data_IF_346190836938
#
_entry.id   IF_346190836938
#
_cell.length_a   1.000
_cell.length_b   1.000
_cell.length_c   1.000
_cell.angle_alpha   90.00
_cell.angle_beta   90.00
_cell.angle_gamma   90.00
#
_symmetry.space_group_name_H-M   'P 1'
#
loop_
_entity.id
_entity.type
_entity.pdbx_description
1 polymer ?
#
# COMPACT_ATOMS: atom_id res chain seq x y z
N UNK A 1 23.28 -4.58 5.92
CA UNK A 1 21.95 -3.61 6.34
C UNK A 1 21.79 -3.12 7.70
N UNK A 2 22.14 -1.61 7.84
CA UNK A 2 22.22 -1.36 9.57
C UNK A 2 20.71 -1.80 9.61
N UNK A 3 20.34 -2.86 11.24
CA UNK A 3 19.03 -2.81 11.53
C UNK A 3 18.35 -1.14 11.75
N UNK A 4 17.33 -0.96 11.39
CA UNK A 4 16.57 0.50 11.12
C UNK A 4 16.44 0.47 13.04
N UNK A 5 16.62 1.46 14.02
CA UNK A 5 16.49 1.77 15.27
C UNK A 5 15.13 1.84 15.17
N UNK A 6 14.59 0.59 16.47
CA UNK A 6 12.94 0.77 17.13
C UNK A 6 12.76 1.94 18.11
N UNK A 7 11.56 2.28 17.74
CA UNK A 7 11.44 3.58 18.29
C UNK A 7 10.66 2.95 19.50
N UNK A 8 9.94 1.76 19.54
CA UNK A 8 8.66 1.62 20.74
C UNK A 8 7.25 2.00 20.37
N UNK A 9 7.04 2.19 18.51
CA UNK A 9 6.22 3.06 18.29
C UNK A 9 5.33 1.72 17.23
N UNK A 10 4.00 2.03 17.19
CA UNK A 10 3.02 1.65 16.26
C UNK A 10 3.55 1.40 14.86
N UNK A 11 4.00 2.21 14.42
CA UNK A 11 4.85 2.10 13.03
C UNK A 11 6.02 0.74 12.98
N UNK A 12 6.63 0.73 14.71
CA UNK A 12 7.60 -0.39 14.57
C UNK A 12 6.96 -1.71 14.53
N UNK A 13 5.58 -1.79 15.31
CA UNK A 13 4.45 -3.11 15.28
C UNK A 13 4.37 -3.55 14.07
N UNK A 14 3.63 -2.02 13.01
CA UNK A 14 3.27 -2.58 11.81
C UNK A 14 4.82 -2.90 10.48
N UNK A 15 6.30 -2.73 11.03
CA UNK A 15 7.10 -3.28 10.02
C UNK A 15 7.46 -4.57 10.79
N UNK A 16 7.37 -4.55 12.01
CA UNK A 16 7.50 -6.83 12.07
C UNK A 16 6.47 -7.30 11.60
N UNK A 17 5.23 -6.90 11.60
CA UNK A 17 3.88 -7.69 11.02
C UNK A 17 4.26 -7.98 9.79
N UNK A 18 4.71 -6.69 9.18
CA UNK A 18 4.44 -6.64 7.57
C UNK A 18 5.91 -7.73 6.89
N UNK A 19 7.09 -7.93 7.89
CA UNK A 19 8.19 -8.28 7.35
C UNK A 19 7.63 -10.12 7.82
N UNK A 20 7.12 -10.53 8.81
CA UNK A 20 6.78 -12.02 9.05
C UNK A 20 5.46 -12.20 7.62
N UNK A 21 4.71 -11.72 7.51
CA UNK A 21 3.75 -11.33 6.13
C UNK A 21 4.49 -11.77 5.18
N UNK A 22 5.37 -10.91 4.96
CA UNK A 22 6.28 -10.63 3.38
C UNK A 22 6.95 -11.99 3.57
N UNK A 23 7.68 -13.13 4.40
CA UNK A 23 8.65 -13.86 4.16
C UNK A 23 7.11 -15.07 4.11
N UNK A 24 6.12 -15.27 4.87
CA UNK A 24 5.12 -16.13 4.43
C UNK A 24 4.33 -16.41 3.22
N UNK A 25 4.48 -14.99 2.59
CA UNK A 25 3.88 -14.77 0.71
C UNK A 25 5.11 -14.92 0.01
N UNK A 26 6.26 -14.68 0.28
CA UNK A 26 7.67 -15.15 -0.23
C UNK A 26 7.89 -16.76 -0.54
N UNK A 27 7.35 -17.12 0.55
CA UNK A 27 7.40 -18.96 0.57
C UNK A 27 6.81 -19.58 -0.06
N UNK A 28 5.10 -18.97 -0.46
CA UNK A 28 4.58 -19.55 -1.56
C UNK A 28 4.13 -19.05 -3.20
N UNK A 29 4.87 -17.55 -3.00
CA UNK A 29 4.94 -17.20 -4.16
C UNK A 29 6.64 -16.46 -4.64
N UNK A 30 7.47 -17.25 -5.16
CA UNK A 30 9.00 -16.81 -4.77
C UNK A 30 8.91 -15.39 -5.96
N UNK A 31 10.01 -14.77 -5.67
CA UNK A 31 10.50 -13.28 -6.04
C UNK A 31 10.02 -13.64 -7.82
N UNK A 32 10.81 -14.50 -8.49
CA UNK A 32 10.88 -14.79 -9.75
C UNK A 32 9.47 -14.78 -10.33
N UNK A 33 8.50 -15.84 -9.45
CA UNK A 33 7.34 -16.01 -9.69
C UNK A 33 6.06 -14.61 -10.08
N UNK A 34 6.63 -14.09 -8.50
CA UNK A 34 5.99 -12.39 -8.70
C UNK A 34 6.35 -11.60 -9.91
N UNK A 35 7.82 -11.69 -10.39
CA UNK A 35 8.57 -10.75 -11.66
C UNK A 35 7.59 -11.23 -12.91
N UNK A 36 7.43 -12.47 -12.94
CA UNK A 36 6.62 -13.01 -14.03
C UNK A 36 5.41 -13.03 -13.63
N UNK A 37 4.57 -12.76 -12.71
CA UNK A 37 2.98 -12.55 -12.65
C UNK A 37 3.10 -10.47 -13.07
N UNK A 38 3.82 -9.59 -12.31
CA UNK A 38 4.38 -8.31 -13.21
C UNK A 38 4.19 -8.31 -14.22
N UNK A 39 5.05 -9.10 -15.20
CA UNK A 39 5.84 -8.75 -16.43
C UNK A 39 4.22 -9.60 -17.36
N UNK A 40 3.22 -10.28 -16.54
CA UNK A 40 2.03 -10.70 -17.78
C UNK A 40 0.89 -9.79 -17.50
N UNK A 41 1.12 -9.12 -16.82
CA UNK A 41 0.56 -8.01 -16.27
C UNK A 41 0.00 -6.70 -16.93
N UNK A 42 -1.21 -6.45 -16.96
CA UNK A 42 -1.67 -5.17 -17.71
C UNK A 42 -0.48 -3.60 -17.34
N UNK A 43 -0.43 -2.75 -18.34
CA UNK A 43 0.63 -1.75 -17.95
C UNK A 43 -0.22 -1.03 -16.89
N UNK A 44 0.63 -0.03 -16.09
CA UNK A 44 0.65 0.36 -15.17
C UNK A 44 -0.12 1.98 -16.03
N UNK A 45 -1.22 2.16 -15.01
CA UNK A 45 -1.85 3.22 -15.35
C UNK A 45 -0.73 4.63 -14.94
N UNK A 46 -0.84 5.97 -15.84
CA UNK A 46 -0.22 7.00 -15.21
C UNK A 46 -0.33 7.34 -14.49
N UNK A 47 -0.28 7.45 -13.08
CA UNK A 47 -0.78 7.99 -12.17
C UNK A 47 -0.28 9.32 -11.35
N UNK A 48 1.33 9.81 -11.90
CA UNK A 48 1.69 11.06 -12.09
C UNK A 48 0.87 12.24 -13.42
N UNK A 49 0.30 11.67 -14.20
CA UNK A 49 -0.26 12.30 -15.06
C UNK A 49 -1.62 12.72 -14.54
N UNK A 50 -1.98 11.57 -13.99
CA UNK A 50 -3.29 12.09 -13.57
C UNK A 50 -3.10 13.35 -12.24
N UNK A 51 -2.45 13.54 -11.47
CA UNK A 51 -2.04 14.26 -10.37
C UNK A 51 -1.78 15.38 -10.33
N UNK A 52 -1.17 15.29 -11.38
CA UNK A 52 -0.36 16.75 -11.19
C UNK A 52 -0.89 17.87 -12.08
N UNK A 53 -0.40 19.06 -11.71
CA UNK A 53 -1.14 20.58 -11.26
C UNK A 53 -1.74 20.62 -9.83
N UNK A 54 -1.80 19.30 -9.12
CA UNK A 54 -2.41 19.71 -7.92
C UNK A 54 -3.86 20.45 -7.52
N UNK A 55 -3.53 21.88 -6.86
CA UNK A 55 -4.58 22.40 -6.67
C UNK A 55 -4.39 23.80 -7.68
N UNK A 56 -3.69 23.49 -8.70
CA UNK A 56 -3.32 24.71 -9.59
C UNK A 56 -4.19 24.16 -10.66
N UNK A 57 -4.39 22.89 -11.22
CA UNK A 57 -5.18 22.44 -12.22
C UNK A 57 -6.34 23.01 -12.24
N UNK A 58 -6.71 23.33 -13.65
CA UNK A 58 -7.63 23.89 -14.42
C UNK A 58 -9.23 23.14 -14.11
N UNK A 59 -8.38 22.18 -14.31
CA UNK A 59 -10.13 21.00 -14.33
C UNK A 59 -10.89 20.58 -13.35
N UNK A 60 -10.10 21.27 -12.13
CA UNK A 60 -10.10 21.07 -10.47
C UNK A 60 -9.61 20.25 -9.90
N UNK A 61 -9.68 19.43 -8.33
CA UNK A 61 -9.05 19.16 -7.33
C UNK A 61 -9.14 17.80 -7.82
N UNK A 62 -8.05 16.97 -7.81
CA UNK A 62 -7.68 15.37 -8.07
C UNK A 62 -7.67 14.77 -6.78
N UNK A 63 -8.41 13.51 -6.50
CA UNK A 63 -8.88 13.19 -5.56
C UNK A 63 -8.26 11.94 -5.81
N UNK A 64 -7.33 11.31 -4.39
CA UNK A 64 -7.35 9.65 -4.24
C UNK A 64 -8.29 9.32 -3.10
N UNK A 65 -9.16 8.46 -3.64
CA UNK A 65 -10.47 7.78 -2.41
C UNK A 65 -9.85 6.64 -2.15
N UNK A 66 -9.13 6.70 -0.70
CA UNK A 66 -8.84 5.37 -0.28
C UNK A 66 -9.97 4.60 0.46
N UNK A 67 -9.91 3.35 0.19
CA UNK A 67 -10.68 2.16 0.13
C UNK A 67 -9.97 1.47 1.70
N UNK A 68 -10.50 2.11 2.79
CA UNK A 68 -9.87 1.04 4.31
C UNK A 68 -10.78 0.55 4.98
N UNK A 69 -10.82 -0.50 5.92
CA UNK A 69 -11.70 -1.21 6.88
C UNK A 69 -11.13 -0.67 8.00
N UNK A 70 -9.88 -0.29 8.46
CA UNK A 70 -10.07 -0.06 9.93
C UNK A 70 -8.75 1.08 10.05
N UNK A 71 -8.22 1.75 11.22
CA UNK A 71 -7.12 2.16 11.63
C UNK A 71 -6.46 1.81 12.90
N UNK A 72 -5.42 2.02 13.02
CA UNK A 72 -5.16 1.93 14.08
C UNK A 72 -5.55 2.87 15.14
N UNK A 73 -5.73 3.96 14.67
CA UNK A 73 -6.01 5.20 15.76
C UNK A 73 -7.56 5.30 15.88
N UNK A 74 -8.44 4.83 14.88
CA UNK A 74 -9.94 4.63 14.73
C UNK A 74 -10.70 3.47 14.94
N UNK A 75 -9.96 2.08 14.57
CA UNK A 75 -10.67 1.11 14.60
C UNK A 75 -11.11 0.99 13.80
N UNK A 76 -12.19 -0.36 13.49
CA UNK A 76 -13.39 -0.25 12.40
C UNK A 76 -13.85 1.22 12.37
N UNK A 77 -13.71 1.44 11.02
CA UNK A 77 -14.23 3.10 10.40
C UNK A 77 -15.62 2.99 9.70
N UNK A 78 -15.82 1.90 9.19
CA UNK A 78 -17.22 1.46 8.40
C UNK A 78 -17.57 0.04 8.23
N UNK A 79 -18.99 0.06 8.87
CA UNK A 79 -19.61 -1.08 8.38
C UNK A 79 -19.81 -1.34 6.60
N UNK A 80 -18.86 -1.86 5.84
CA UNK A 80 -18.72 -2.17 4.82
C UNK A 80 -19.09 -3.71 4.47
N UNK A 81 -20.36 -4.22 3.65
CA UNK A 81 -19.92 -5.41 3.56
C UNK A 81 -19.50 -6.61 2.43
N UNK A 82 -18.63 -5.67 1.50
CA UNK A 82 -17.78 -5.76 0.60
C UNK A 82 -17.02 -4.42 0.73
N UNK A 83 -15.82 -4.58 1.21
CA UNK A 83 -14.73 -3.73 1.04
C UNK A 83 -13.60 -3.43 0.26
#
# INVERSE_FOLDING_TARGET
MTPTPITGTVLDDIIAGVVEDMEARKAKTPLSRMQKLAADGSPARNAHAALVGGRDNPAGVGIIAEVKRASPSAGPLANIGSP
#
